data_IF_531574727722
#
_entry.id   IF_531574727722
#
_cell.length_a   1.000
_cell.length_b   1.000
_cell.length_c   1.000
_cell.angle_alpha   90.00
_cell.angle_beta   90.00
_cell.angle_gamma   90.00
#
_symmetry.space_group_name_H-M   'P 1'
#
loop_
_entity.id
_entity.type
_entity.pdbx_description
1 polymer ?
#
# COMPACT_ATOMS: atom_id res chain seq x y z
N UNK A 1 -19.45 -12.43 40.14
CA UNK A 1 -20.15 -11.44 39.67
C UNK A 1 -18.94 -11.02 38.17
N UNK A 2 -19.90 -11.56 37.14
CA UNK A 2 -19.27 -11.26 35.08
C UNK A 2 -18.95 -9.85 35.03
N UNK A 3 -17.87 -9.65 34.60
CA UNK A 3 -17.44 -8.76 33.67
C UNK A 3 -16.96 -9.24 31.85
N UNK A 4 -17.80 -10.00 31.76
CA UNK A 4 -17.93 -9.99 29.85
C UNK A 4 -18.27 -8.52 29.62
N UNK A 5 -16.98 -8.07 29.17
CA UNK A 5 -17.08 -6.46 28.12
C UNK A 5 -16.43 -7.03 26.79
N UNK A 6 -17.15 -8.05 26.43
CA UNK A 6 -18.27 -7.17 25.20
C UNK A 6 -17.24 -6.59 24.06
N UNK A 7 -16.59 -7.73 22.95
CA UNK A 7 -16.27 -7.17 21.34
C UNK A 7 -17.10 -6.57 21.44
N UNK A 8 -17.41 -5.34 20.83
CA UNK A 8 -18.21 -5.11 19.70
C UNK A 8 -17.28 -5.22 18.49
N UNK A 9 -17.78 -6.33 17.49
CA UNK A 9 -17.35 -6.55 16.17
C UNK A 9 -17.33 -5.25 15.13
N UNK A 10 -16.11 -4.53 15.39
CA UNK A 10 -15.51 -3.79 14.24
C UNK A 10 -15.62 -4.74 12.63
N UNK A 11 -16.75 -5.60 12.21
CA UNK A 11 -17.07 -5.43 11.03
C UNK A 11 -17.23 -4.18 10.14
N UNK A 12 -16.06 -3.35 10.47
CA UNK A 12 -16.41 -2.34 9.32
C UNK A 12 -15.43 -2.87 8.69
N UNK A 13 -15.25 -2.77 7.05
CA UNK A 13 -14.47 -2.31 5.65
C UNK A 13 -13.70 -1.22 5.86
N UNK A 14 -13.01 -1.24 7.46
CA UNK A 14 -12.35 0.16 8.18
C UNK A 14 -11.81 0.76 7.03
N UNK A 15 -11.76 1.55 6.40
CA UNK A 15 -11.05 2.69 5.70
C UNK A 15 -10.01 3.53 6.66
N UNK A 16 -9.58 2.66 7.22
CA UNK A 16 -8.11 2.60 7.99
C UNK A 16 -7.12 3.03 7.31
N UNK A 17 -6.17 4.36 6.30
CA UNK A 17 -5.43 4.42 5.63
C UNK A 17 -4.63 3.76 6.31
N UNK A 18 -3.63 2.61 5.09
CA UNK A 18 -2.15 1.74 5.95
C UNK A 18 -1.85 2.56 6.79
N UNK A 19 -1.18 2.05 7.99
CA UNK A 19 -0.15 2.71 8.66
C UNK A 19 1.14 2.95 7.83
N UNK A 20 1.57 3.98 7.82
CA UNK A 20 2.74 4.65 7.30
C UNK A 20 3.78 3.94 7.44
N UNK A 21 3.89 3.24 8.62
CA UNK A 21 5.02 2.48 8.88
C UNK A 21 5.12 0.95 8.55
N UNK A 22 3.83 0.48 8.24
CA UNK A 22 4.45 -1.35 7.63
C UNK A 22 4.66 -1.24 6.16
N UNK A 23 5.08 -2.45 5.80
CA UNK A 23 6.36 -2.49 5.07
C UNK A 23 5.12 -2.75 4.08
N UNK A 24 6.14 -2.14 2.61
CA UNK A 24 5.37 -2.48 1.17
C UNK A 24 4.24 -3.98 1.28
N UNK A 25 2.82 -3.69 0.73
CA UNK A 25 2.35 -5.29 0.41
C UNK A 25 2.95 -5.37 -0.56
N UNK A 26 2.54 -7.48 -0.86
CA UNK A 26 2.67 -8.11 -1.91
C UNK A 26 2.19 -7.14 -3.38
N UNK A 27 0.64 -6.95 -3.34
CA UNK A 27 0.64 -6.28 -4.88
C UNK A 27 1.18 -4.63 -5.11
N UNK A 28 1.40 -3.98 -4.32
CA UNK A 28 2.51 -3.02 -4.21
C UNK A 28 3.38 -3.22 -4.86
N UNK A 29 4.20 -4.08 -4.03
CA UNK A 29 5.56 -4.60 -4.35
C UNK A 29 5.29 -5.21 -5.97
N UNK A 30 4.68 -5.95 -6.42
CA UNK A 30 4.26 -6.44 -7.70
C UNK A 30 4.34 -5.25 -8.74
N UNK A 31 3.67 -4.64 -8.48
CA UNK A 31 2.63 -3.17 -9.14
C UNK A 31 4.16 -2.46 -9.19
N UNK A 32 4.85 -2.15 -8.06
CA UNK A 32 6.06 -0.85 -8.12
C UNK A 32 6.97 -1.78 -9.54
N UNK A 33 6.92 -3.11 -9.15
CA UNK A 33 8.34 -3.76 -9.76
C UNK A 33 7.66 -3.84 -11.80
N UNK A 34 6.26 -4.11 -11.83
CA UNK A 34 5.66 -4.12 -13.23
C UNK A 34 6.02 -2.68 -13.44
N UNK A 35 5.98 -1.63 -12.87
CA UNK A 35 5.97 0.19 -13.30
C UNK A 35 7.64 0.48 -13.25
N UNK A 36 8.19 0.36 -12.50
CA UNK A 36 9.69 0.18 -12.36
C UNK A 36 10.19 -0.39 -13.76
N UNK A 37 9.97 -1.63 -14.31
CA UNK A 37 10.49 -2.13 -15.54
C UNK A 37 10.22 -1.61 -16.79
N UNK A 38 8.54 -0.89 -17.08
CA UNK A 38 7.95 0.04 -18.04
C UNK A 38 8.94 1.04 -18.44
N UNK A 39 9.18 1.62 -17.20
CA UNK A 39 10.01 3.01 -16.95
C UNK A 39 11.31 2.83 -17.30
N UNK A 40 12.02 1.87 -17.42
CA UNK A 40 13.60 1.37 -16.44
C UNK A 40 13.84 1.87 -15.54
N UNK A 41 12.93 2.46 -14.43
CA UNK A 41 13.43 3.35 -13.21
C UNK A 41 14.35 1.48 -12.08
N UNK A 42 14.87 2.09 -11.02
CA UNK A 42 15.18 1.12 -10.26
C UNK A 42 13.96 0.93 -9.64
N UNK A 43 13.89 -0.55 -8.80
CA UNK A 43 12.86 -0.96 -7.79
C UNK A 43 13.54 -1.08 -6.47
N UNK A 44 12.48 -0.49 -5.86
CA UNK A 44 13.25 -0.58 -3.58
C UNK A 44 12.30 -1.48 -3.54
N UNK A 45 12.71 -2.45 -2.55
CA UNK A 45 11.71 -3.10 -1.74
C UNK A 45 11.50 -2.76 -0.27
N UNK A 46 12.75 -1.75 0.33
CA UNK A 46 12.63 -1.22 1.81
C UNK A 46 11.66 -0.28 1.66
N UNK A 47 10.56 -0.10 0.94
CA UNK A 47 9.63 0.64 0.71
C UNK A 47 8.79 0.85 1.75
N UNK A 48 8.04 1.65 2.59
CA UNK A 48 6.71 1.12 3.41
C UNK A 48 5.35 1.40 2.53
N UNK A 49 4.33 1.15 2.59
CA UNK A 49 3.23 0.84 2.07
C UNK A 49 2.48 2.26 1.26
N UNK A 50 2.84 3.16 2.15
CA UNK A 50 2.66 4.81 1.95
C UNK A 50 3.68 5.26 0.97
N UNK A 51 4.77 4.50 0.99
CA UNK A 51 6.11 5.41 -0.03
C UNK A 51 5.61 4.20 -1.47
N UNK A 52 5.65 3.13 -1.04
CA UNK A 52 5.61 2.57 -2.29
C UNK A 52 4.30 2.91 -3.23
N UNK A 53 2.84 3.08 -2.53
CA UNK A 53 1.64 3.85 -3.65
C UNK A 53 1.98 5.36 -3.52
N UNK A 54 2.57 6.38 -3.21
CA UNK A 54 2.84 7.50 -3.96
C UNK A 54 4.20 7.71 -4.97
N UNK A 55 4.93 6.52 -5.14
CA UNK A 55 5.61 6.04 -5.70
C UNK A 55 4.99 5.38 -7.28
N UNK A 56 4.02 4.64 -6.58
CA UNK A 56 3.41 3.96 -7.96
C UNK A 56 2.51 5.07 -8.65
N UNK A 57 2.12 5.92 -7.79
CA UNK A 57 1.00 6.71 -8.52
C UNK A 57 1.80 7.94 -9.42
N UNK A 58 3.07 8.31 -8.91
CA UNK A 58 4.02 8.98 -9.93
C UNK A 58 4.43 7.99 -10.86
N UNK A 59 5.02 6.76 -11.23
CA UNK A 59 5.11 6.32 -12.30
C UNK A 59 4.00 5.95 -13.50
N UNK A 60 2.74 5.66 -12.61
CA UNK A 60 1.42 5.30 -13.09
C UNK A 60 1.34 6.75 -13.82
N UNK A 61 1.58 7.50 -13.53
CA UNK A 61 1.53 9.17 -14.36
C UNK A 61 2.38 9.75 -15.40
N UNK A 62 3.27 8.68 -15.16
CA UNK A 62 4.38 8.93 -16.46
C UNK A 62 3.89 8.05 -17.63
N UNK A 63 3.35 6.73 -17.39
CA UNK A 63 3.18 5.84 -18.30
C UNK A 63 2.02 6.62 -18.61
N UNK A 64 0.85 6.60 -18.55
CA UNK A 64 -0.27 6.87 -19.22
C UNK A 64 -0.24 8.36 -19.82
N UNK A 65 -0.25 8.48 -21.07
CA UNK A 65 -0.27 9.60 -22.15
C UNK A 65 -1.39 10.29 -21.69
N UNK A 66 -1.18 11.82 -21.72
CA UNK A 66 -2.17 12.91 -21.56
C UNK A 66 -2.83 12.87 -22.31
#
# INVERSE_FOLDING_TARGET
>A
MSTQSEDPAIDAAMDVPPDPREPMTEVQTVRLRELSEQTGEPFTEELTEWQAEQRIAELEGRIVPV
#
